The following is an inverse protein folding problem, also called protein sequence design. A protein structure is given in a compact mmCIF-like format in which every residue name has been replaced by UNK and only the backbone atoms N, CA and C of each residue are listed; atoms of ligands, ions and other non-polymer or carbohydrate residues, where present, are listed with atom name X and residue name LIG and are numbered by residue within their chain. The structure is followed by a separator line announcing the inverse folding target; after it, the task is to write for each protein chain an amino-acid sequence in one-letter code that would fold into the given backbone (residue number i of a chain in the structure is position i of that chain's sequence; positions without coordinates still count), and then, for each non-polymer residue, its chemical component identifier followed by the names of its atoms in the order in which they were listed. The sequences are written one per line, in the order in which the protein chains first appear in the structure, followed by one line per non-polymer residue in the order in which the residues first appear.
data_IF_171162063192
#
_entry.id   IF_171162063192
#
_cell.length_a   1.000
_cell.length_b   1.000
_cell.length_c   1.000
_cell.angle_alpha   90.00
_cell.angle_beta   90.00
_cell.angle_gamma   90.00
#
_symmetry.space_group_name_H-M   'P 1'
#
loop_
_entity.id
_entity.type
_entity.pdbx_description
1 polymer ?
#
# COMPACT_ATOMS: atom_id res chain seq x y z
N UNK A 1 -2.32 9.82 -23.07
CA UNK A 1 -1.23 10.30 -21.99
C UNK A 1 -0.84 8.92 -21.24
N UNK A 2 0.40 8.33 -21.35
CA UNK A 2 0.92 7.44 -20.20
C UNK A 2 1.56 7.25 -18.99
N UNK A 3 1.56 6.13 -18.53
CA UNK A 3 2.62 6.28 -17.09
C UNK A 3 3.43 7.02 -17.49
N UNK A 4 4.55 6.83 -18.41
CA UNK A 4 5.62 8.00 -18.48
C UNK A 4 5.56 9.22 -18.27
N UNK A 5 4.55 9.64 -18.78
CA UNK A 5 4.19 11.24 -18.54
C UNK A 5 3.57 11.45 -17.46
N UNK A 6 3.07 10.67 -16.56
CA UNK A 6 2.09 11.19 -15.33
C UNK A 6 3.37 11.13 -14.19
N UNK A 7 4.31 9.40 -14.26
CA UNK A 7 5.10 9.00 -13.12
C UNK A 7 6.11 9.65 -13.69
N UNK A 8 6.52 11.14 -13.97
CA UNK A 8 8.06 11.33 -13.94
C UNK A 8 9.05 11.21 -12.81
N UNK A 9 10.20 11.59 -12.83
CA UNK A 9 11.64 11.28 -11.84
C UNK A 9 10.46 12.57 -10.63
N UNK A 10 10.59 13.58 -11.26
CA UNK A 10 10.04 15.03 -10.36
C UNK A 10 8.88 14.05 -9.49
N UNK A 11 7.88 13.64 -10.17
CA UNK A 11 6.69 13.17 -9.29
C UNK A 11 6.92 11.87 -8.56
N UNK A 12 7.74 11.32 -8.99
CA UNK A 12 8.29 9.88 -8.16
C UNK A 12 9.39 10.31 -6.81
N UNK A 13 9.90 11.46 -7.48
CA UNK A 13 11.13 11.70 -5.96
C UNK A 13 10.25 12.50 -5.10
N UNK A 14 8.93 13.35 -6.17
CA UNK A 14 8.21 14.29 -4.79
C UNK A 14 7.06 13.01 -3.63
N UNK A 15 6.48 12.46 -4.29
CA UNK A 15 5.59 10.78 -3.93
C UNK A 15 6.45 10.26 -2.81
N UNK A 16 8.04 9.96 -2.99
CA UNK A 16 8.57 9.38 -1.89
C UNK A 16 9.18 10.23 -0.88
N UNK A 17 9.72 11.59 -1.11
CA UNK A 17 10.24 12.00 -0.16
C UNK A 17 8.77 12.54 0.75
N UNK A 18 7.68 13.00 0.18
CA UNK A 18 6.67 13.00 1.17
C UNK A 18 6.17 12.12 2.22
N UNK A 19 6.26 10.51 1.30
CA UNK A 19 5.78 9.71 1.92
C UNK A 19 7.25 9.10 3.26
N UNK A 20 8.08 9.23 3.26
CA UNK A 20 9.67 9.51 3.71
C UNK A 20 9.36 10.29 5.13
N UNK A 21 8.34 11.51 5.21
CA UNK A 21 8.44 12.71 5.98
C UNK A 21 7.40 12.11 6.81
N UNK A 22 6.18 11.67 5.75
CA UNK A 22 5.18 11.02 6.52
C UNK A 22 5.30 9.98 7.58
N UNK A 23 6.01 8.89 6.79
CA UNK A 23 6.73 7.49 7.77
C UNK A 23 7.30 7.86 8.89
N UNK A 24 8.39 9.05 8.92
CA UNK A 24 9.19 9.39 9.91
C UNK A 24 8.56 10.17 11.08
N UNK A 25 7.69 11.05 10.82
CA UNK A 25 6.80 11.47 12.11
C UNK A 25 5.71 10.46 12.71
N UNK A 26 5.47 9.44 12.12
CA UNK A 26 4.04 8.49 12.90
C UNK A 26 4.56 8.37 14.30
N UNK A 27 5.66 8.64 14.99
CA UNK A 27 6.06 7.69 16.12
C UNK A 27 5.43 8.94 17.12
N UNK A 28 5.25 10.53 16.71
CA UNK A 28 4.64 11.42 17.34
C UNK A 28 3.12 11.54 17.67
N UNK A 29 2.47 10.64 16.53
CA UNK A 29 0.73 10.60 16.73
C UNK A 29 0.17 9.95 17.59
N UNK A 30 -1.19 10.78 18.09
CA UNK A 30 -1.96 9.98 18.82
C UNK A 30 -2.07 8.32 18.46
N UNK A 31 -2.18 7.67 19.79
CA UNK A 31 -2.79 5.99 19.69
C UNK A 31 -4.27 6.20 19.51
N UNK A 32 -4.42 5.47 18.38
CA UNK A 32 -6.24 5.65 18.75
C UNK A 32 -6.34 3.84 19.54
N UNK A 33 -6.07 2.66 19.09
CA UNK A 33 -5.91 1.51 19.45
C UNK A 33 -4.52 0.63 19.63
N UNK A 34 -4.58 -0.20 20.62
CA UNK A 34 -3.76 -1.04 20.17
C UNK A 34 -3.64 -2.50 20.80
N UNK A 35 -4.20 -3.07 19.74
CA UNK A 35 -4.80 -4.96 19.87
C UNK A 35 -3.30 -5.97 19.12
N UNK A 36 -3.45 -6.36 20.04
CA UNK A 36 -2.21 -7.82 20.05
C UNK A 36 -1.03 -7.02 19.59
N UNK A 37 -0.35 -7.24 18.71
CA UNK A 37 0.73 -6.95 18.19
C UNK A 37 0.14 -5.87 16.59
N UNK A 38 -0.44 -4.91 17.02
CA UNK A 38 -0.71 -4.21 15.89
C UNK A 38 -0.90 -2.70 16.59
N UNK A 39 -0.40 -1.77 16.68
CA UNK A 39 -0.47 -0.17 17.07
C UNK A 39 -1.34 0.45 16.13
N UNK A 40 -2.42 1.34 15.91
CA UNK A 40 -2.98 2.01 15.22
C UNK A 40 -3.03 3.33 15.54
N UNK A 41 -2.61 4.50 14.84
CA UNK A 41 -1.98 6.03 15.06
C UNK A 41 -3.09 6.80 14.06
N UNK A 42 -3.48 7.91 14.32
CA UNK A 42 -3.99 8.92 13.40
C UNK A 42 -3.82 10.19 13.53
N UNK A 43 -2.87 10.56 12.79
CA UNK A 43 -3.15 12.41 12.89
C UNK A 43 -4.02 13.31 12.44
N UNK A 44 -3.84 14.67 13.24
CA UNK A 44 -5.08 15.82 12.70
C UNK A 44 -5.49 16.00 11.51
N UNK A 45 -4.72 15.26 10.59
CA UNK A 45 -5.04 15.75 8.90
C UNK A 45 -5.75 14.74 8.13
N UNK A 46 -6.06 13.41 9.25
CA UNK A 46 -6.86 12.26 9.03
C UNK A 46 -5.68 10.96 8.26
N UNK A 47 -4.56 11.02 8.18
CA UNK A 47 -3.79 10.18 8.19
C UNK A 47 -3.84 8.80 8.87
N UNK A 48 -3.87 7.43 8.69
CA UNK A 48 -4.20 6.79 9.35
C UNK A 48 -2.83 5.79 9.45
N UNK A 49 -1.94 5.07 10.31
CA UNK A 49 -1.06 4.15 10.30
C UNK A 49 -1.25 3.00 11.56
N UNK A 50 -1.63 1.91 10.64
CA UNK A 50 -1.50 0.72 11.70
C UNK A 50 0.47 0.24 11.09
N UNK A 51 0.58 -0.11 12.65
CA UNK A 51 2.40 -0.41 12.70
C UNK A 51 2.35 -2.02 13.51
N UNK A 52 3.35 -2.78 13.36
CA UNK A 52 3.67 -3.85 14.11
C UNK A 52 4.62 -4.73 12.98
N UNK A 53 4.93 -6.28 13.67
CA UNK A 53 6.02 -7.19 13.26
C UNK A 53 4.74 -7.93 12.55
N UNK A 54 5.63 -8.71 11.50
CA UNK A 54 5.00 -9.29 10.35
C UNK A 54 6.02 -10.69 10.46
N UNK A 55 5.53 -11.92 10.05
CA UNK A 55 6.32 -12.88 11.01
C UNK A 55 6.82 -13.65 9.23
N UNK A 56 7.35 -12.53 8.03
CA UNK A 56 8.38 -12.61 7.27
C UNK A 56 9.25 -11.54 6.95
N UNK A 57 10.50 -12.03 6.25
CA UNK A 57 11.86 -11.07 6.02
C UNK A 57 10.91 -10.25 5.15
N UNK A 58 11.48 -8.79 5.42
CA UNK A 58 11.41 -8.00 3.88
C UNK A 58 11.08 -7.86 2.29
N UNK A 59 11.62 -8.78 1.74
CA UNK A 59 11.68 -9.36 0.43
C UNK A 59 10.06 -10.01 0.33
N UNK A 60 9.72 -11.17 0.99
CA UNK A 60 8.62 -11.57 1.00
C UNK A 60 7.32 -10.77 1.37
N UNK A 61 7.54 -10.40 2.51
CA UNK A 61 6.36 -8.89 3.11
C UNK A 61 6.28 -8.10 1.52
N UNK A 62 7.08 -7.69 1.13
CA UNK A 62 7.23 -7.03 0.06
C UNK A 62 6.30 -7.26 -1.52
N UNK A 63 6.45 -8.89 -1.66
CA UNK A 63 6.35 -9.42 -2.38
C UNK A 63 4.69 -9.54 -2.36
N UNK A 64 4.16 -10.25 -1.53
CA UNK A 64 2.78 -10.73 -1.09
C UNK A 64 1.98 -8.96 -1.15
N UNK A 65 2.95 -7.80 -0.97
CA UNK A 65 2.32 -6.53 -0.94
C UNK A 65 1.79 -6.43 -2.10
N UNK A 66 2.96 -6.49 -3.46
CA UNK A 66 3.25 -5.78 -4.64
C UNK A 66 2.73 -6.88 -5.79
N UNK A 67 2.97 -7.97 -5.62
CA UNK A 67 2.39 -9.39 -6.33
C UNK A 67 0.52 -9.19 -6.42
N UNK A 68 -0.09 -8.89 -7.61
CA UNK A 68 -1.35 -9.04 -7.93
C UNK A 68 -1.82 -10.32 -7.59
N UNK A 69 -1.36 -11.53 -8.04
CA UNK A 69 -1.98 -13.05 -8.04
C UNK A 69 -1.78 -12.95 -6.35
N UNK A 70 -1.04 -12.88 -5.75
CA UNK A 70 -0.20 -12.86 -4.22
C UNK A 70 -1.64 -12.02 -3.47
N UNK A 71 -1.56 -10.79 -3.52
CA UNK A 71 -2.31 -10.12 -3.39
C UNK A 71 -3.60 -10.34 -2.89
N UNK A 72 -4.05 -10.63 -3.91
CA UNK A 72 -5.87 -11.36 -4.06
C UNK A 72 -6.01 -12.45 -3.42
N UNK A 73 -5.23 -13.35 -2.81
CA UNK A 73 -5.26 -14.55 -2.19
C UNK A 73 -5.53 -14.69 -1.18
N UNK A 74 -4.62 -13.53 -0.26
CA UNK A 74 -5.04 -13.47 0.95
C UNK A 74 -5.75 -12.04 1.47
N UNK A 75 -5.72 -10.92 0.57
CA UNK A 75 -5.90 -9.52 1.13
C UNK A 75 -7.84 -10.10 1.03
N UNK A 76 -8.58 -10.30 2.05
CA UNK A 76 -9.79 -10.06 2.21
C UNK A 76 -10.67 -9.09 1.52
N UNK A 77 -10.15 -8.05 1.84
CA UNK A 77 -11.08 -6.70 1.15
C UNK A 77 -10.49 -5.98 -0.34
N UNK A 78 -9.40 -6.89 -0.78
CA UNK A 78 -9.30 -6.62 -1.96
C UNK A 78 -10.08 -7.29 -3.06
N UNK A 79 -10.65 -6.86 -4.26
CA UNK A 79 -11.41 -7.58 -5.17
C UNK A 79 -10.96 -7.83 -6.08
N UNK A 80 -10.18 -6.59 -7.02
CA UNK A 80 -9.21 -6.19 -7.92
C UNK A 80 -8.35 -5.79 -7.65
N UNK A 81 -6.94 -6.13 -8.17
CA UNK A 81 -5.56 -5.42 -8.05
C UNK A 81 -4.90 -5.80 -8.86
N UNK A 82 -4.70 -4.54 -10.32
CA UNK A 82 -3.69 -5.24 -10.98
C UNK A 82 -2.51 -3.69 -11.46
N UNK A 83 -1.56 -3.83 -11.91
CA UNK A 83 -0.80 -2.70 -12.74
C UNK A 83 -1.10 -2.91 -14.08
N UNK A 84 -1.33 -1.51 -14.37
CA UNK A 84 -2.48 -0.87 -15.78
C UNK A 84 -0.93 -0.58 -16.30
N UNK A 85 -0.23 0.31 -15.85
CA UNK A 85 0.58 0.56 -17.08
C UNK A 85 2.38 0.69 -15.85
N UNK A 86 3.42 0.14 -16.23
CA UNK A 86 4.72 0.68 -15.81
C UNK A 86 5.58 1.30 -16.51
N UNK A 87 6.37 1.88 -15.35
CA UNK A 87 7.39 3.16 -16.27
C UNK A 87 8.70 2.33 -16.57
N UNK A 88 8.83 2.58 -17.90
CA UNK A 88 9.91 1.88 -18.69
C UNK A 88 11.20 2.04 -17.74
N UNK A 89 11.53 3.77 -17.85
CA UNK A 89 12.75 3.66 -16.78
C UNK A 89 12.26 4.79 -15.85
N UNK A 90 12.93 4.30 -14.44
CA UNK A 90 13.07 4.97 -13.53
C UNK A 90 14.61 5.54 -13.51
N UNK A 91 15.24 7.50 -13.29
CA UNK A 91 15.91 7.51 -12.65
C UNK A 91 16.34 7.17 -11.66
N UNK A 92 17.35 6.09 -11.16
CA UNK A 92 17.07 5.87 -9.40
C UNK A 92 18.23 7.06 -8.60
N UNK A 93 18.98 7.78 -9.61
CA UNK A 93 20.25 8.60 -8.38
C UNK A 93 19.39 10.06 -7.98
N UNK A 94 18.66 10.46 -9.18
CA UNK A 94 17.45 11.56 -8.68
C UNK A 94 16.07 11.06 -7.37
N UNK A 95 16.02 9.65 -7.34
CA UNK A 95 14.48 9.24 -6.58
C UNK A 95 15.85 8.92 -5.15
N UNK A 96 16.59 8.03 -5.01
CA UNK A 96 17.31 7.76 -4.00
C UNK A 96 18.43 8.95 -3.18
N UNK A 97 19.10 9.85 -4.39
CA UNK A 97 19.95 10.07 -4.25
C UNK A 97 21.51 9.44 -4.80
N UNK A 98 22.48 9.98 -5.02
CA UNK A 98 23.83 9.26 -5.84
C UNK A 98 24.65 8.13 -4.35
N UNK A 99 24.28 8.29 -3.72
CA UNK A 99 24.70 7.36 -2.67
C UNK A 99 23.89 5.79 -2.57
N UNK A 100 23.05 5.75 -2.64
CA UNK A 100 21.69 4.92 -2.05
C UNK A 100 21.72 4.45 -3.81
N UNK A 101 21.88 5.16 -4.71
CA UNK A 101 21.26 4.60 -6.43
C UNK A 101 22.01 3.70 -6.73
N UNK A 102 23.57 3.15 -6.62
CA UNK A 102 24.44 1.83 -6.72
C UNK A 102 23.76 0.41 -6.43
N UNK A 103 22.96 0.78 -5.20
CA UNK A 103 22.24 -0.51 -4.45
C UNK A 103 21.25 -0.57 -4.69
N UNK A 104 20.19 0.81 -4.76
CA UNK A 104 18.40 0.71 -4.46
C UNK A 104 18.23 0.39 -6.06
N UNK A 105 16.66 0.15 -5.86
CA UNK A 105 15.90 -0.01 -7.18
C UNK A 105 14.83 0.90 -6.93
N UNK A 106 14.38 1.63 -7.92
CA UNK A 106 13.09 1.78 -7.84
C UNK A 106 12.07 1.59 -8.74
N UNK A 107 10.80 1.12 -8.95
CA UNK A 107 10.21 0.33 -9.92
C UNK A 107 8.28 1.22 -9.71
N UNK A 108 7.98 1.98 -10.69
CA UNK A 108 6.70 2.80 -10.64
C UNK A 108 5.49 2.18 -12.06
N UNK A 109 4.80 2.35 -11.50
CA UNK A 109 3.46 2.00 -12.50
C UNK A 109 2.44 2.60 -11.89
N UNK A 110 1.08 2.44 -12.70
CA UNK A 110 0.22 3.01 -12.35
C UNK A 110 -0.75 1.24 -12.27
N UNK A 111 -1.69 1.44 -10.76
CA UNK A 111 -2.14 0.20 -10.03
C UNK A 111 -3.53 0.58 -9.92
N UNK A 112 -4.29 -0.20 -10.56
CA UNK A 112 -5.84 -0.18 -10.43
C UNK A 112 -6.50 -1.16 -9.06
N UNK A 113 -7.14 -0.49 -8.38
CA UNK A 113 -7.24 -1.23 -6.79
C UNK A 113 -8.60 -1.02 -7.09
N UNK A 114 -9.44 -2.31 -6.71
CA UNK A 114 -10.68 -2.25 -6.39
C UNK A 114 -11.16 -3.08 -4.69
N UNK A 115 -11.77 -2.38 -3.71
CA UNK A 115 -12.28 -3.28 -2.63
C UNK A 115 -13.76 -3.98 -2.48
N UNK A 116 -13.62 -4.68 -1.88
CA UNK A 116 -15.53 -4.96 -1.36
C UNK A 116 -15.82 -4.15 -0.63
N UNK A 117 -17.23 -4.34 -0.69
CA UNK A 117 -18.21 -3.61 -0.08
C UNK A 117 -17.43 -3.78 1.80
N UNK A 118 -17.47 -2.63 2.39
CA UNK A 118 -16.85 -2.30 3.86
C UNK A 118 -18.32 -2.88 4.87
N UNK A 119 -17.85 -2.44 5.86
CA UNK A 119 -19.07 -2.57 7.43
C UNK A 119 -20.51 -2.89 6.44
N UNK A 120 -20.29 -4.30 6.39
CA UNK A 120 -21.48 -4.93 6.16
C UNK A 120 -22.33 -4.33 4.97
N UNK A 121 -21.62 -3.75 3.81
CA UNK A 121 -22.72 -3.15 2.80
C UNK A 121 -23.01 -1.94 3.06
N UNK A 122 -22.39 -0.98 4.08
CA UNK A 122 -22.84 0.19 4.24
C UNK A 122 -21.59 1.01 3.50
N UNK A 123 -20.89 0.87 3.38
CA UNK A 123 -19.35 1.66 2.25
C UNK A 123 -19.64 0.36 0.88
N UNK A 124 -20.29 0.63 -0.12
CA UNK A 124 -20.20 0.10 -0.94
C UNK A 124 -19.07 -0.04 -1.68
N UNK A 125 -18.74 -0.55 -2.97
CA UNK A 125 -17.00 -1.12 -2.94
C UNK A 125 -16.66 0.34 -4.05
N UNK A 126 -15.59 -0.09 -3.55
CA UNK A 126 -14.56 1.52 -4.20
C UNK A 126 -13.52 0.92 -5.00
N UNK A 127 -13.18 2.10 -5.96
CA UNK A 127 -11.94 1.59 -6.79
C UNK A 127 -11.18 2.97 -7.00
N UNK A 128 -9.72 2.88 -6.90
CA UNK A 128 -8.65 3.86 -7.05
C UNK A 128 -7.36 3.87 -8.48
N UNK A 129 -7.37 4.56 -8.78
CA UNK A 129 -6.12 4.85 -9.87
C UNK A 129 -5.01 5.48 -9.05
N UNK A 130 -3.86 4.99 -9.06
CA UNK A 130 -3.01 5.57 -8.10
C UNK A 130 -1.74 5.21 -8.86
N UNK A 131 -0.54 6.04 -8.82
CA UNK A 131 0.41 5.97 -9.36
C UNK A 131 1.57 5.68 -8.06
N UNK A 132 1.83 4.12 -8.26
CA UNK A 132 2.75 3.29 -7.46
C UNK A 132 3.76 3.28 -7.37
N UNK A 133 4.51 3.43 -5.98
CA UNK A 133 6.34 3.32 -6.16
C UNK A 133 6.89 2.73 -5.29
N UNK A 134 7.36 1.89 -5.84
CA UNK A 134 7.93 0.46 -5.17
C UNK A 134 9.64 0.87 -4.81
N UNK A 135 9.78 1.15 -3.66
CA UNK A 135 11.59 1.53 -3.23
C UNK A 135 12.44 0.31 -2.26
N UNK A 136 13.00 0.04 -3.40
CA UNK A 136 14.19 -0.88 -2.51
C UNK A 136 15.63 -0.19 -2.32
N UNK A 137 15.43 -0.06 -0.75
CA UNK A 137 17.03 0.34 -0.36
C UNK A 137 17.61 -1.07 0.38
N UNK A 138 18.70 -1.42 0.04
CA UNK A 138 19.92 -2.10 0.20
C UNK A 138 20.75 -2.01 1.05
N UNK A 139 21.46 -0.38 0.97
CA UNK A 139 22.29 0.19 1.49
C UNK A 139 22.23 -0.01 3.32
N UNK A 140 21.20 0.60 3.78
CA UNK A 140 20.98 0.68 4.92
C UNK A 140 20.86 -0.52 5.77
N UNK A 141 22.08 -1.09 6.73
CA UNK A 141 22.05 -1.79 7.92
C UNK A 141 20.53 -2.28 8.14
N UNK A 142 19.34 -1.94 8.09
CA UNK A 142 17.86 -1.90 8.08
C UNK A 142 17.67 -2.31 6.29
N UNK A 143 17.56 -3.54 6.12
CA UNK A 143 17.17 -3.03 4.40
C UNK A 143 15.05 -2.55 4.84
N UNK A 144 14.66 -1.38 3.96
CA UNK A 144 13.92 -0.65 3.86
C UNK A 144 13.44 -0.77 2.92
N UNK A 145 12.09 -0.97 2.60
CA UNK A 145 11.86 -1.31 1.51
C UNK A 145 10.34 -0.26 1.42
N UNK A 146 9.83 0.50 0.62
CA UNK A 146 8.75 1.31 0.66
C UNK A 146 7.84 0.50 -0.62
N UNK A 147 6.57 1.08 -0.18
CA UNK A 147 5.70 0.99 -1.86
C UNK A 147 4.83 1.83 -1.24
N UNK A 148 4.46 2.86 -2.27
CA UNK A 148 3.67 3.99 -2.11
C UNK A 148 2.62 4.54 -3.00
N UNK A 149 1.54 4.49 -2.70
CA UNK A 149 0.68 4.92 -3.43
C UNK A 149 0.09 6.74 -3.35
N UNK A 150 -0.41 7.04 -4.69
CA UNK A 150 -0.94 8.23 -4.62
C UNK A 150 -2.12 8.08 -5.70
N UNK A 151 -3.59 8.55 -5.41
CA UNK A 151 -4.29 8.38 -6.66
C UNK A 151 -3.67 9.71 -7.73
N UNK A 152 -4.08 9.10 -8.89
CA UNK A 152 -4.10 10.12 -9.77
C UNK A 152 -5.16 11.47 -9.83
N UNK A 153 -4.58 12.54 -9.38
CA UNK A 153 -5.54 13.87 -9.26
C UNK A 153 -6.60 13.86 -11.01
N UNK A 154 -8.08 14.25 -10.60
CA UNK A 154 -8.84 13.84 -11.90
C UNK A 154 -8.61 15.76 -12.42
N UNK A 155 -8.33 16.39 -11.73
CA UNK A 155 -8.02 18.31 -12.33
C UNK A 155 -6.71 17.87 -12.90
N UNK A 156 -6.02 17.51 -13.09
CA UNK A 156 -4.81 16.93 -13.74
C UNK A 156 -4.58 15.75 -14.66
N UNK A 157 -5.43 14.78 -14.81
CA UNK A 157 -5.68 13.56 -15.38
C UNK A 157 -6.90 12.85 -15.52
N UNK A 158 -7.67 14.32 -15.73
CA UNK A 158 -9.48 13.99 -15.67
C UNK A 158 -9.54 12.75 -17.59
N UNK A 159 -8.67 13.75 -18.21
CA UNK A 159 -9.28 12.53 -19.59
C UNK A 159 -8.85 10.92 -19.76
N UNK A 160 -7.25 10.77 -18.96
CA UNK A 160 -6.79 9.58 -18.77
C UNK A 160 -7.92 8.61 -18.21
N UNK A 161 -8.16 8.79 -16.37
CA UNK A 161 -9.24 8.51 -15.58
C UNK A 161 -10.70 8.00 -16.22
N UNK A 162 -11.00 8.98 -17.10
CA UNK A 162 -12.48 8.90 -17.97
C UNK A 162 -12.39 7.80 -18.93
N UNK A 163 -10.83 7.82 -20.03
CA UNK A 163 -10.94 6.57 -20.79
C UNK A 163 -10.56 5.06 -20.26
N UNK A 164 -10.32 5.40 -18.64
CA UNK A 164 -9.88 3.96 -17.83
C UNK A 164 -10.97 2.88 -17.73
N UNK A 165 -10.91 2.06 -18.88
CA UNK A 165 -12.24 0.32 -18.64
C UNK A 165 -11.69 -0.23 -17.45
N UNK A 166 -12.34 0.07 -16.13
CA UNK A 166 -11.95 -0.48 -15.20
C UNK A 166 -12.47 -2.12 -15.38
N UNK A 167 -11.51 -3.00 -14.67
CA UNK A 167 -11.85 -4.41 -15.26
C UNK A 167 -13.14 -4.82 -14.12
N UNK A 168 -13.79 -5.38 -14.44
CA UNK A 168 -15.05 -5.67 -13.68
C UNK A 168 -14.65 -6.39 -12.02
N UNK A 169 -15.50 -6.95 -10.68
CA UNK A 169 -15.25 -7.44 -9.97
C UNK A 169 -15.69 -8.68 -9.75
N UNK A 170 -14.24 -9.45 -8.96
CA UNK A 170 -14.76 -10.72 -9.12
C UNK A 170 -15.31 -11.18 -7.67
N UNK A 171 -15.21 -10.40 -6.52
CA UNK A 171 -16.36 -10.65 -5.51
C UNK A 171 -17.26 -9.83 -5.09
N UNK A 172 -17.28 -9.19 -5.81
CA UNK A 172 -18.71 -7.88 -5.78
C UNK A 172 -18.84 -7.46 -7.26
N UNK A 173 -20.42 -7.56 -6.89
CA UNK A 173 -21.15 -7.31 -8.20
C UNK A 173 -21.60 -5.39 -8.27
N UNK A 174 -21.68 -4.66 -9.25
CA UNK A 174 -21.92 -3.70 -9.34
C UNK A 174 -20.85 -2.31 -9.49
N UNK A 175 -21.55 -1.21 -9.95
CA UNK A 175 -20.11 -0.23 -10.34
C UNK A 175 -19.69 0.06 -8.82
N UNK A 176 -18.53 0.27 -8.90
CA UNK A 176 -17.31 1.01 -8.05
C UNK A 176 -17.60 2.26 -7.74
N UNK A 177 -17.77 2.75 -6.60
CA UNK A 177 -16.92 4.40 -6.36
C UNK A 177 -15.71 4.72 -6.49
N UNK A 178 -15.33 5.77 -7.03
CA UNK A 178 -13.85 6.29 -7.15
C UNK A 178 -13.79 6.91 -6.17
N UNK A 179 -12.72 6.38 -5.28
CA UNK A 179 -11.92 7.00 -4.49
C UNK A 179 -10.72 8.18 -5.06
N UNK A 180 -10.09 8.15 -3.81
CA UNK A 180 -8.98 9.01 -3.95
C UNK A 180 -8.38 8.72 -2.79
N UNK A 181 -7.10 8.07 -2.81
CA UNK A 181 -6.31 7.65 -2.15
C UNK A 181 -5.58 8.96 -1.94
N UNK A 182 -5.00 9.98 -0.87
CA UNK A 182 -3.84 10.80 -0.86
C UNK A 182 -2.76 9.77 -0.85
N UNK A 183 -1.78 10.77 -0.31
CA UNK A 183 -0.62 10.04 0.13
C UNK A 183 -1.13 8.46 0.94
N UNK A 184 -0.94 7.12 0.40
CA UNK A 184 -0.50 6.02 1.05
C UNK A 184 0.42 5.02 1.25
N UNK A 185 0.32 4.24 1.87
CA UNK A 185 1.94 2.84 1.17
C UNK A 185 2.01 2.17 2.64
N UNK A 186 2.75 1.36 2.71
CA UNK A 186 3.78 0.95 3.64
C UNK A 186 5.60 1.00 3.16
N UNK A 187 5.83 0.88 4.43
CA UNK A 187 7.56 1.16 4.85
C UNK A 187 7.20 -0.41 5.75
N UNK A 188 8.20 -1.47 5.34
CA UNK A 188 8.38 -2.78 5.60
C UNK A 188 10.39 -2.51 5.73
N UNK A 189 10.68 -3.00 7.00
CA UNK A 189 11.76 -2.35 7.65
C UNK A 189 12.47 -3.59 8.61
N UNK A 190 13.54 -3.80 8.31
CA UNK A 190 14.14 -5.61 8.82
C UNK A 190 14.35 -5.49 9.69
N UNK A 191 13.86 -6.14 11.12
CA UNK A 191 13.59 -6.23 12.53
C UNK A 191 15.19 -6.26 12.79
N UNK A 192 16.10 -6.35 13.89
CA UNK A 192 17.49 -6.44 14.31
C UNK A 192 17.13 -7.63 14.95
N UNK A 193 16.20 -7.97 15.87
CA UNK A 193 16.09 -9.19 16.54
C UNK A 193 16.06 -10.82 15.51
N UNK A 194 15.29 -10.88 14.60
CA UNK A 194 15.16 -11.76 13.90
C UNK A 194 15.07 -11.69 12.35
N UNK A 195 15.95 -11.98 11.29
CA UNK A 195 15.92 -11.90 9.93
C UNK A 195 14.50 -12.31 9.16
N UNK A 196 14.45 -13.73 9.91
CA UNK A 196 12.57 -13.95 9.32
C UNK A 196 11.49 -12.95 9.85
N UNK A 197 12.09 -11.97 10.47
CA UNK A 197 10.72 -11.01 10.82
C UNK A 197 11.16 -9.76 9.85
N UNK A 198 10.23 -8.67 9.88
CA UNK A 198 10.35 -7.22 9.88
C UNK A 198 9.17 -6.62 10.02
N UNK A 199 9.32 -5.46 10.50
CA UNK A 199 8.40 -4.19 11.18
C UNK A 199 7.54 -3.43 10.12
N UNK A 200 6.48 -3.39 9.74
CA UNK A 200 5.57 -2.75 8.45
C UNK A 200 4.77 -1.70 9.60
N UNK A 201 4.53 -0.67 8.98
CA UNK A 201 4.15 0.39 9.00
C UNK A 201 3.17 0.59 7.98
N UNK A 202 2.16 0.59 7.61
CA UNK A 202 1.09 0.70 7.18
C UNK A 202 0.17 2.17 7.10
N UNK A 203 0.11 2.85 6.16
CA UNK A 203 -0.40 4.37 5.86
C UNK A 203 -1.76 4.07 5.35
N UNK A 204 -2.68 4.43 5.58
CA UNK A 204 -3.89 4.88 4.39
C UNK A 204 -4.55 6.25 5.19
N UNK A 205 -4.85 6.91 3.89
CA UNK A 205 -5.43 8.35 4.09
C UNK A 205 -6.40 8.61 2.64
N UNK A 206 -7.38 7.93 2.45
CA UNK A 206 -8.83 7.91 1.38
C UNK A 206 -9.67 8.66 1.48
N UNK A 207 -10.18 9.51 0.65
CA UNK A 207 -11.32 10.15 0.30
C UNK A 207 -12.26 9.22 -0.26
N UNK A 208 -13.11 8.43 0.39
CA UNK A 208 -13.42 7.53 0.17
C UNK A 208 -15.34 7.58 -1.29
N UNK A 209 -15.06 9.01 -0.74
CA UNK A 209 -16.93 10.08 -2.00
C UNK A 209 -17.72 9.21 -1.52
N UNK A 210 -18.60 9.93 -1.89
CA UNK A 210 -20.06 9.82 -1.27
C UNK A 210 -20.63 10.20 -0.26
N UNK A 211 -22.03 9.50 -0.10
CA UNK A 211 -22.30 10.18 1.41
C UNK A 211 -22.83 9.51 2.42
N UNK A 212 -20.84 8.92 2.87
CA UNK A 212 -20.59 8.33 3.87
C UNK A 212 -20.25 9.43 5.10
N UNK A 213 -20.84 9.02 6.59
CA UNK A 213 -20.45 9.73 7.40
C UNK A 213 -18.93 9.78 7.90
N UNK A 214 -18.25 10.29 8.44
CA UNK A 214 -16.90 10.23 8.75
C UNK A 214 -16.66 9.40 9.80
N UNK A 215 -17.80 9.19 10.77
CA UNK A 215 -17.70 8.06 11.59
C UNK A 215 -17.39 6.72 11.37
N UNK A 216 -18.49 6.16 10.21
CA UNK A 216 -18.28 5.12 9.39
C UNK A 216 -17.14 4.72 8.85
N UNK A 217 -16.32 5.67 7.93
CA UNK A 217 -15.15 5.58 7.43
C UNK A 217 -13.84 5.39 8.71
N UNK A 218 -14.42 6.59 9.87
CA UNK A 218 -13.30 5.91 10.68
C UNK A 218 -13.28 4.47 11.63
N UNK A 219 -14.63 4.07 11.72
CA UNK A 219 -14.41 2.73 11.92
C UNK A 219 -14.09 1.63 10.99
N UNK A 220 -14.24 1.93 9.61
CA UNK A 220 -13.91 1.08 8.53
C UNK A 220 -12.24 1.04 7.97
N UNK A 221 -11.67 1.93 8.33
CA UNK A 221 -10.25 2.25 8.19
C UNK A 221 -9.34 1.71 8.99
N UNK A 222 -10.09 2.00 10.52
CA UNK A 222 -9.25 1.20 11.75
C UNK A 222 -9.43 -0.22 11.63
N UNK A 223 -10.89 -0.90 11.34
CA UNK A 223 -11.07 -1.87 11.20
C UNK A 223 -10.19 -2.58 9.91
N UNK A 224 -9.87 -2.01 8.87
CA UNK A 224 -9.16 -2.55 7.62
C UNK A 224 -7.66 -2.80 8.37
N UNK A 225 -7.04 -1.65 8.96
CA UNK A 225 -5.94 -1.61 9.16
C UNK A 225 -5.10 -2.85 10.10
N UNK A 226 -6.19 -3.23 10.94
CA UNK A 226 -6.29 -4.13 11.75
C UNK A 226 -6.20 -5.73 10.82
N UNK A 227 -6.89 -5.08 10.04
CA UNK A 227 -7.54 -6.84 9.12
C UNK A 227 -5.88 -7.21 8.06
N UNK A 228 -5.83 -6.48 8.04
CA UNK A 228 -4.28 -6.52 6.64
C UNK A 228 -3.26 -7.04 7.16
N UNK A 229 -2.37 -6.76 8.52
CA UNK A 229 -1.88 -7.70 9.46
C UNK A 229 -2.20 -8.76 9.92
N UNK A 230 -3.48 -9.11 10.50
CA UNK A 230 -4.06 -10.33 10.58
C UNK A 230 -4.26 -11.13 9.48
N UNK A 231 -4.45 -10.68 8.47
CA UNK A 231 -4.75 -11.75 7.24
C UNK A 231 -2.97 -11.85 6.63
N UNK A 232 -2.26 -10.99 6.91
CA UNK A 232 -1.11 -11.24 6.46
C UNK A 232 -0.17 -12.11 6.83
N UNK A 233 0.01 -12.43 8.37
CA UNK A 233 0.38 -12.51 9.32
C UNK A 233 -0.55 -14.65 9.45
N UNK A 234 -1.92 -14.50 9.57
CA UNK A 234 -2.57 -16.04 8.55
C UNK A 234 -1.53 -16.60 7.23
N UNK A 235 -1.79 -15.61 6.24
CA UNK A 235 -0.62 -16.31 5.03
C UNK A 235 0.84 -15.97 5.28
N UNK A 236 1.78 -15.65 6.07
CA UNK A 236 3.04 -16.33 6.68
C UNK A 236 2.73 -17.63 7.39
N UNK A 237 2.04 -17.85 8.38
CA UNK A 237 1.53 -19.06 8.76
C UNK A 237 1.22 -19.87 7.68
N UNK A 238 0.23 -19.71 6.89
CA UNK A 238 0.68 -20.79 5.77
C UNK A 238 2.08 -21.70 4.76
N UNK A 239 2.43 -20.21 4.65
CA UNK A 239 4.27 -20.34 4.33
C UNK A 239 4.78 -21.14 4.55
N UNK A 240 4.66 -20.67 5.84
CA UNK A 240 5.77 -21.57 7.30
C UNK A 240 5.13 -23.01 7.15
N UNK A 241 4.17 -23.51 7.39
CA UNK A 241 3.06 -24.53 7.42
C UNK A 241 3.70 -25.33 5.87
N UNK A 242 3.66 -25.08 5.21
CA UNK A 242 3.76 -25.43 3.55
C UNK A 242 5.50 -26.02 2.93
N UNK A 243 6.05 -25.28 3.82
CA UNK A 243 7.55 -26.07 3.96
C UNK A 243 8.03 -27.10 4.25
N UNK A 244 6.85 -27.45 5.42
CA UNK A 244 7.26 -28.59 6.44
C UNK A 244 6.46 -29.98 5.91
N UNK A 245 5.88 -29.76 4.52
CA UNK A 245 5.08 -30.98 3.60
C UNK A 245 5.91 -31.16 2.44
N UNK A 246 7.00 -30.47 2.01
CA UNK A 246 7.89 -31.03 0.92
C UNK A 246 8.99 -32.09 0.78
N UNK A 247 9.64 -32.14 2.30
CA UNK A 247 10.43 -32.75 2.69
C UNK A 247 10.41 -34.25 3.59
N UNK A 248 9.04 -34.53 2.99
CA UNK A 248 8.90 -36.05 3.51
C UNK A 248 8.32 -37.19 2.29
#
# INVERSE_FOLDING_TARGET
MDANTILTTENISRIKSEFDALMDATSAWPIVTSKGNVTVRKNKEGHWVGQGPIPLNVARTIQLLTDPSQRLLWDKVMDVYKYVENVERVDHSKVLGAAEADSGNVSAGITYTRLTPAVGGMISARDFLDASVVVRRPGSESKIHDLVWESLDPDVYGQYIASFNAPPGTKSTGAAVRGRNYLAGCRVTKMDTNEEECWMQYCIKSDIKGSVPVWLVDLGVGGSLESIFAELRKEAARIHGSTNLTDQ
#
